data_IF_593659613836
#
_entry.id   IF_593659613836
#
_cell.length_a   1.000
_cell.length_b   1.000
_cell.length_c   1.000
_cell.angle_alpha   90.00
_cell.angle_beta   90.00
_cell.angle_gamma   90.00
#
_symmetry.space_group_name_H-M   'P 1'
#
loop_
_entity.id
_entity.type
_entity.pdbx_description
1 polymer ?
#
# COMPACT_ATOMS: atom_id res chain seq x y z
N UNK A 1 -2.98 -6.08 26.44
CA UNK A 1 -2.67 -5.27 27.38
C UNK A 1 -2.52 -3.63 25.86
N UNK A 2 -3.82 -3.53 26.03
CA UNK A 2 -3.91 -1.74 25.47
C UNK A 2 -2.66 -0.83 25.95
N UNK A 3 -2.22 -0.57 25.35
CA UNK A 3 -0.77 0.57 25.14
C UNK A 3 -1.73 1.44 25.31
N UNK A 4 -2.12 2.81 25.60
CA UNK A 4 -2.26 3.88 25.24
C UNK A 4 -1.16 4.92 25.50
N UNK A 5 -0.87 4.94 23.71
CA UNK A 5 0.48 6.17 23.00
C UNK A 5 -0.05 7.40 23.13
N UNK A 6 0.95 7.94 23.34
CA UNK A 6 0.88 9.56 23.05
C UNK A 6 0.70 10.26 21.66
N UNK A 7 0.17 11.58 21.57
CA UNK A 7 0.42 11.63 20.32
C UNK A 7 1.69 11.75 19.63
N UNK A 8 2.59 12.25 20.45
CA UNK A 8 4.09 12.55 20.21
C UNK A 8 5.11 10.70 20.16
N UNK A 9 4.87 9.80 20.96
CA UNK A 9 5.26 8.74 20.62
C UNK A 9 4.35 8.17 19.20
N UNK A 10 2.96 8.17 19.09
CA UNK A 10 2.66 7.80 18.09
C UNK A 10 2.92 7.99 16.47
N UNK A 11 3.43 9.19 16.59
CA UNK A 11 4.31 10.03 15.79
C UNK A 11 6.31 9.21 15.31
N UNK A 12 6.42 9.30 16.02
CA UNK A 12 7.61 8.21 16.49
C UNK A 12 7.06 6.73 15.59
N UNK A 13 6.24 6.22 16.32
CA UNK A 13 5.95 4.96 15.70
C UNK A 13 5.40 5.01 14.07
N UNK A 14 4.95 6.10 13.44
CA UNK A 14 4.49 6.08 12.25
C UNK A 14 6.00 6.50 11.29
N UNK A 15 7.06 6.99 11.74
CA UNK A 15 7.99 7.39 11.20
C UNK A 15 8.77 6.07 11.06
N UNK A 16 9.05 4.97 12.30
CA UNK A 16 9.70 4.02 12.69
C UNK A 16 9.50 2.78 12.03
N UNK A 17 8.24 2.41 12.25
CA UNK A 17 7.60 1.21 11.52
C UNK A 17 6.15 1.26 10.72
N UNK A 18 7.19 1.21 9.27
CA UNK A 18 6.09 0.96 8.42
C UNK A 18 4.66 0.36 8.11
N UNK A 19 4.36 -0.50 9.14
CA UNK A 19 3.68 -1.27 9.31
C UNK A 19 2.39 -0.31 9.91
N UNK A 20 2.99 0.34 11.07
CA UNK A 20 2.30 1.57 11.73
C UNK A 20 1.79 2.76 10.59
N UNK A 21 3.01 2.81 10.01
CA UNK A 21 2.59 3.79 8.83
C UNK A 21 1.57 3.58 8.23
N UNK A 22 1.77 2.57 7.17
CA UNK A 22 0.66 1.76 6.28
C UNK A 22 -0.91 2.03 6.59
N UNK A 23 -1.43 1.56 8.19
CA UNK A 23 -2.34 1.56 9.02
C UNK A 23 -3.24 3.11 8.93
N UNK A 24 -1.92 4.11 8.90
CA UNK A 24 -2.37 5.50 8.97
C UNK A 24 -3.14 5.72 8.45
N UNK A 25 -1.87 5.29 6.58
CA UNK A 25 -2.56 5.67 5.53
C UNK A 25 -4.15 5.19 4.52
N UNK A 26 -3.99 3.50 5.42
CA UNK A 26 -5.30 3.14 5.19
C UNK A 26 -6.56 3.94 5.77
N UNK A 27 -6.26 4.19 6.87
CA UNK A 27 -7.29 5.04 7.75
C UNK A 27 -7.65 6.46 7.04
N UNK A 28 -6.63 7.17 6.31
CA UNK A 28 -6.24 8.09 5.54
C UNK A 28 -7.27 8.22 4.76
N UNK A 29 -7.21 6.95 3.79
CA UNK A 29 -7.59 6.42 2.73
C UNK A 29 -9.04 6.38 2.63
N UNK A 30 -9.35 5.58 3.39
CA UNK A 30 -10.63 4.53 4.05
C UNK A 30 -11.23 4.83 5.39
N UNK A 31 -11.70 6.08 5.97
CA UNK A 31 -11.95 6.43 7.23
C UNK A 31 -13.10 5.75 7.56
N UNK A 32 -13.66 4.83 6.86
CA UNK A 32 -15.02 4.06 7.03
C UNK A 32 -14.75 2.30 7.17
N UNK A 33 -13.66 2.24 6.94
CA UNK A 33 -13.23 0.67 7.00
C UNK A 33 -11.89 0.44 7.50
N UNK A 34 -12.23 -0.02 8.69
CA UNK A 34 -11.18 -0.79 9.62
C UNK A 34 -10.75 -1.31 9.55
N UNK A 35 -9.57 -1.61 8.85
CA UNK A 35 -8.16 -2.32 8.68
C UNK A 35 -8.25 -3.59 9.95
N UNK A 36 -8.00 -4.76 9.52
CA UNK A 36 -7.29 -5.78 10.36
C UNK A 36 -5.95 -5.83 10.16
N UNK A 37 -4.95 -5.87 11.21
CA UNK A 37 -3.97 -6.06 10.51
C UNK A 37 -3.35 -7.50 10.53
N UNK A 38 -3.67 -7.92 9.49
CA UNK A 38 -3.50 -9.24 9.26
C UNK A 38 -1.93 -9.48 8.88
N UNK A 39 -1.93 -11.16 9.50
CA UNK A 39 -0.30 -11.33 9.65
C UNK A 39 0.61 -11.18 8.16
N UNK A 40 -0.49 -11.26 6.88
CA UNK A 40 0.37 -10.78 5.51
C UNK A 40 0.67 -9.78 5.23
N UNK A 41 -0.15 -8.58 6.17
CA UNK A 41 0.12 -7.43 5.76
C UNK A 41 1.74 -6.95 6.78
N UNK A 42 1.72 -7.40 7.90
CA UNK A 42 2.93 -7.53 8.72
C UNK A 42 3.86 -8.02 7.71
N UNK A 43 4.14 -9.09 7.33
CA UNK A 43 5.01 -9.47 6.07
C UNK A 43 5.41 -9.20 5.28
N UNK A 44 4.31 -8.28 4.38
CA UNK A 44 4.84 -7.37 3.27
C UNK A 44 5.52 -6.45 3.88
N UNK A 45 5.07 -5.76 5.10
CA UNK A 45 5.62 -4.29 5.44
C UNK A 45 6.82 -4.74 6.18
N UNK A 46 7.51 -5.83 6.61
CA UNK A 46 8.71 -6.20 6.76
C UNK A 46 9.80 -6.75 5.85
N UNK A 47 9.25 -7.08 4.73
CA UNK A 47 9.79 -7.03 3.04
C UNK A 47 10.20 -5.52 3.02
N UNK A 48 9.02 -4.75 2.73
CA UNK A 48 9.00 -3.71 2.18
C UNK A 48 10.31 -2.63 2.87
N UNK A 49 10.01 -2.90 4.09
CA UNK A 49 11.21 -2.16 5.45
C UNK A 49 12.64 -2.69 4.76
N UNK A 50 12.59 -4.19 4.79
CA UNK A 50 13.88 -5.11 4.41
C UNK A 50 14.13 -4.26 2.70
N UNK A 51 13.42 -3.43 1.50
CA UNK A 51 13.71 -2.95 0.53
C UNK A 51 14.38 -1.77 0.68
N UNK A 52 13.75 -0.97 1.63
CA UNK A 52 14.31 -0.17 2.07
C UNK A 52 15.75 0.31 2.56
N UNK A 53 16.05 -0.92 3.68
CA UNK A 53 17.11 -0.98 3.95
C UNK A 53 18.19 -1.81 2.77
N UNK A 54 17.72 -1.54 1.79
CA UNK A 54 18.70 -2.54 0.68
C UNK A 54 19.07 -3.77 0.69
N UNK A 55 18.86 -4.26 2.18
CA UNK A 55 19.00 -5.71 2.50
C UNK A 55 18.04 -6.92 1.01
N UNK A 56 16.91 -6.62 0.50
CA UNK A 56 16.31 -6.55 -0.60
C UNK A 56 16.26 -5.69 -1.53
N UNK A 57 16.79 -6.29 -2.97
CA UNK A 57 16.84 -5.47 -4.23
C UNK A 57 15.95 -5.72 -5.06
N UNK A 58 15.34 -7.03 -5.01
CA UNK A 58 13.84 -6.93 -5.84
C UNK A 58 12.94 -8.05 -4.82
N UNK A 59 11.90 -7.25 -4.76
CA UNK A 59 10.88 -7.97 -4.11
C UNK A 59 9.65 -8.43 -4.93
N UNK A 60 8.94 -9.62 -5.35
CA UNK A 60 7.80 -9.75 -5.70
C UNK A 60 7.00 -10.17 -4.76
N UNK A 61 5.90 -9.55 -4.84
CA UNK A 61 4.90 -9.50 -4.16
C UNK A 61 3.10 -10.66 -4.57
N UNK A 62 2.98 -11.61 -4.28
CA UNK A 62 2.16 -12.59 -5.02
C UNK A 62 0.99 -12.84 -4.04
N UNK A 63 -0.04 -11.67 -4.87
CA UNK A 63 -1.00 -11.57 -3.72
C UNK A 63 -2.33 -11.30 -4.13
N UNK A 64 -3.80 -11.86 -4.07
CA UNK A 64 -4.79 -11.74 -4.40
C UNK A 64 -5.07 -10.38 -5.00
N UNK A 65 -5.88 -9.83 -5.83
CA UNK A 65 -6.93 -8.97 -6.20
C UNK A 65 -7.57 -8.24 -4.33
N UNK A 66 -7.85 -7.11 -4.28
CA UNK A 66 -8.27 -6.70 -3.43
C UNK A 66 -7.42 -6.38 -1.53
N UNK A 67 -6.30 -7.21 -1.72
CA UNK A 67 -5.52 -7.79 -0.49
C UNK A 67 -4.48 -6.13 0.05
N UNK A 68 -5.01 -5.17 -0.63
CA UNK A 68 -4.35 -3.91 0.25
C UNK A 68 -2.81 -3.67 -0.57
N UNK A 69 -2.32 -5.02 -1.23
CA UNK A 69 -1.12 -4.64 -2.00
C UNK A 69 -0.90 -3.41 -2.98
N UNK A 70 -1.53 -2.78 -3.78
CA UNK A 70 -0.95 -1.98 -4.57
C UNK A 70 -1.22 -0.36 -3.52
N UNK A 71 -2.20 -0.37 -2.38
CA UNK A 71 -1.84 0.54 -1.71
C UNK A 71 -0.81 0.54 -0.73
N UNK A 72 -0.29 -0.75 -0.55
CA UNK A 72 1.19 -0.71 0.45
C UNK A 72 2.11 -0.77 -0.48
N UNK A 73 2.35 -0.71 -1.86
CA UNK A 73 3.09 -1.04 -2.39
C UNK A 73 3.83 0.35 -3.46
N UNK A 74 2.96 1.13 -3.63
CA UNK A 74 2.82 2.28 -4.61
C UNK A 74 2.28 3.36 -3.97
N UNK A 75 1.51 3.30 -2.96
CA UNK A 75 1.38 4.41 -2.58
C UNK A 75 2.01 4.94 -0.95
N UNK A 76 1.56 3.86 0.26
CA UNK A 76 1.87 3.92 1.46
C UNK A 76 3.82 3.82 1.28
N UNK A 77 4.36 2.64 0.66
CA UNK A 77 6.09 2.58 0.60
C UNK A 77 6.80 3.91 0.15
N UNK A 78 6.31 4.43 -1.06
CA UNK A 78 7.21 5.15 -1.29
C UNK A 78 6.88 6.75 -0.99
N UNK A 79 5.77 7.03 -0.37
CA UNK A 79 5.22 8.21 0.73
C UNK A 79 6.22 7.58 1.86
N UNK A 80 6.34 6.64 3.01
CA UNK A 80 7.36 6.76 3.78
C UNK A 80 8.74 6.75 3.28
N UNK A 81 9.11 5.85 2.75
CA UNK A 81 10.69 6.07 2.27
C UNK A 81 10.92 8.13 1.35
N UNK A 82 9.50 8.95 1.26
CA UNK A 82 10.21 10.16 1.00
C UNK A 82 10.05 10.68 2.11
N UNK A 83 9.30 10.52 3.33
CA UNK A 83 9.53 11.61 4.34
C UNK A 83 10.86 10.78 4.94
N UNK A 84 11.57 10.02 4.73
CA UNK A 84 13.01 9.80 5.13
C UNK A 84 14.19 10.30 4.73
N UNK A 85 13.85 10.03 3.13
CA UNK A 85 14.83 10.19 2.20
C UNK A 85 13.84 11.23 0.85
N UNK A 86 14.33 12.57 0.33
CA UNK A 86 13.47 13.06 -0.22
C UNK A 86 14.10 12.91 -1.33
N UNK A 87 15.22 12.31 -1.68
CA UNK A 87 15.71 12.17 -2.82
C UNK A 87 15.74 10.51 -3.36
N UNK A 88 14.65 9.91 -2.96
CA UNK A 88 14.42 8.63 -3.50
C UNK A 88 13.50 8.84 -5.02
N UNK A 89 13.76 7.81 -5.80
CA UNK A 89 13.11 8.15 -6.73
C UNK A 89 12.39 6.39 -7.11
N UNK A 90 10.93 6.81 -7.32
CA UNK A 90 9.72 5.56 -7.41
C UNK A 90 9.25 5.76 -8.95
N UNK A 91 9.28 4.41 -9.37
CA UNK A 91 8.56 4.50 -10.39
C UNK A 91 7.08 3.20 -10.15
N UNK A 92 6.36 3.76 -10.61
CA UNK A 92 4.87 2.93 -10.20
C UNK A 92 4.30 2.50 -11.52
N UNK A 93 4.52 1.30 -12.29
CA UNK A 93 3.52 1.35 -13.18
C UNK A 93 2.58 0.42 -13.05
N UNK A 94 1.12 0.17 -13.95
CA UNK A 94 0.43 -0.17 -13.68
C UNK A 94 -0.70 -0.46 -15.02
N UNK A 95 -0.82 -1.61 -15.42
CA UNK A 95 -1.67 -2.40 -16.57
C UNK A 95 -3.08 -2.49 -15.93
N UNK A 96 -4.08 -1.41 -16.53
CA UNK A 96 -5.32 -1.50 -16.72
C UNK A 96 -5.50 -1.74 -18.20
N UNK A 97 -6.22 -3.35 -18.34
CA UNK A 97 -7.14 -4.03 -19.12
C UNK A 97 -8.04 -3.74 -19.23
N UNK A 98 -8.67 -2.37 -20.41
CA UNK A 98 -9.74 -2.22 -20.48
C UNK A 98 -11.00 -3.15 -21.15
N UNK A 99 -12.03 -3.46 -20.73
CA UNK A 99 -12.51 -4.63 -21.26
C UNK A 99 -12.87 -4.48 -22.75
N UNK A 100 -12.85 -5.19 -23.38
CA UNK A 100 -13.02 -4.96 -25.02
C UNK A 100 -14.72 -4.20 -25.04
N UNK A 101 -14.82 -3.48 -25.55
CA UNK A 101 -16.39 -2.49 -25.89
C UNK A 101 -16.38 -3.04 -27.18
N UNK A 102 -17.19 -4.61 -26.64
CA UNK A 102 -18.29 -4.92 -27.69
C UNK A 102 -19.71 -5.31 -26.99
N UNK A 103 -19.90 -4.29 -27.64
CA UNK A 103 -21.82 -4.27 -27.64
C UNK A 103 -22.21 -4.28 -28.80
N UNK A 104 -22.25 -5.74 -29.74
CA UNK A 104 -22.72 -5.58 -31.12
C UNK A 104 -24.48 -5.37 -31.24
N UNK A 105 -24.75 -4.14 -30.65
CA UNK A 105 -26.05 -4.05 -31.13
C UNK A 105 -26.54 -3.98 -32.53
N UNK A 106 -27.01 -5.20 -33.39
CA UNK A 106 -27.58 -5.25 -33.81
C UNK A 106 -29.59 -5.31 -33.79
N UNK A 107 -29.58 -4.42 -34.21
CA UNK A 107 -30.98 -4.28 -34.72
C UNK A 107 -31.54 -2.96 -35.30
N UNK A 108 -32.31 -2.68 -36.45
CA UNK A 108 -32.83 -3.33 -37.36
C UNK A 108 -33.46 -1.81 -38.23
N UNK A 109 -33.41 -2.60 -39.48
CA UNK A 109 -33.87 -1.36 -40.56
C UNK A 109 -35.38 -0.89 -40.25
N UNK A 110 -35.64 0.52 -40.40
CA UNK A 110 -36.88 0.80 -41.10
C UNK A 110 -37.12 1.94 -41.57
#
# INVERSE_FOLDING_TARGET
>A
MCVRLTPAEYEVLVRHDFATFAMRCFHDLNPQTHLAMNWHLRVIAAKLTAVREGKIRRLIINLPPRHLKSLLASIAFPAWCLGHDPSAQFLSVSYAQDPPTSSPAIAAPS
#
